data_IF_278068530989
#
_entry.id   IF_278068530989
#
_cell.length_a   1.000
_cell.length_b   1.000
_cell.length_c   1.000
_cell.angle_alpha   90.00
_cell.angle_beta   90.00
_cell.angle_gamma   90.00
#
_symmetry.space_group_name_H-M   'P 1'
#
loop_
_entity.id
_entity.type
_entity.pdbx_description
1 polymer ?
#
# COMPACT_ATOMS: atom_id res chain seq x y z
N UNK A 1 15.73 -46.23 -31.71
CA UNK A 1 14.53 -45.41 -30.48
C UNK A 1 15.69 -43.94 -29.82
N UNK A 2 15.16 -43.14 -29.81
CA UNK A 2 15.88 -41.51 -29.63
C UNK A 2 14.79 -41.53 -28.61
N UNK A 3 15.12 -40.81 -28.11
CA UNK A 3 14.00 -40.26 -26.73
C UNK A 3 14.32 -38.74 -26.67
N UNK A 4 13.40 -38.33 -27.42
CA UNK A 4 13.21 -36.78 -27.54
C UNK A 4 12.85 -35.94 -26.11
N UNK A 5 13.07 -35.30 -25.05
CA UNK A 5 12.22 -35.31 -23.93
C UNK A 5 12.32 -33.38 -24.18
N UNK A 6 11.05 -32.81 -24.46
CA UNK A 6 11.15 -31.41 -24.15
C UNK A 6 11.51 -30.57 -23.13
N UNK A 7 12.19 -29.83 -23.77
CA UNK A 7 12.70 -28.61 -22.89
C UNK A 7 12.31 -27.55 -23.00
N UNK A 8 10.69 -27.31 -22.19
CA UNK A 8 9.81 -26.91 -22.36
C UNK A 8 9.72 -25.88 -20.97
N UNK A 9 11.03 -25.92 -19.88
CA UNK A 9 10.77 -25.59 -18.71
C UNK A 9 11.08 -23.93 -18.54
N UNK A 10 11.91 -23.21 -19.24
CA UNK A 10 12.32 -21.81 -18.61
C UNK A 10 11.13 -20.54 -19.04
N UNK A 11 10.12 -20.51 -19.95
CA UNK A 11 9.37 -19.60 -20.23
C UNK A 11 8.15 -19.28 -19.35
N UNK A 12 7.88 -20.16 -18.13
CA UNK A 12 6.89 -20.02 -17.52
C UNK A 12 7.14 -19.45 -16.30
N UNK A 13 8.37 -19.66 -15.45
CA UNK A 13 9.43 -19.36 -14.46
C UNK A 13 9.32 -17.95 -14.51
N UNK A 14 9.67 -17.33 -15.52
CA UNK A 14 10.03 -15.97 -15.73
C UNK A 14 9.11 -14.81 -15.80
N UNK A 15 7.69 -15.37 -15.76
CA UNK A 15 6.84 -14.62 -15.85
C UNK A 15 6.10 -14.67 -14.40
N UNK A 16 6.00 -15.48 -13.76
CA UNK A 16 5.89 -15.81 -12.51
C UNK A 16 6.54 -15.09 -11.58
N UNK A 17 7.88 -14.72 -11.51
CA UNK A 17 8.88 -14.22 -11.11
C UNK A 17 8.31 -13.01 -11.13
N UNK A 18 8.35 -12.57 -12.25
CA UNK A 18 7.90 -10.85 -12.61
C UNK A 18 6.57 -10.28 -11.98
N UNK A 19 5.70 -11.18 -11.96
CA UNK A 19 4.49 -11.11 -11.60
C UNK A 19 4.42 -11.22 -9.73
N UNK A 20 5.45 -11.52 -9.46
CA UNK A 20 5.43 -11.77 -7.88
C UNK A 20 6.12 -10.60 -7.40
N UNK A 21 7.60 -10.72 -7.97
CA UNK A 21 8.21 -8.92 -7.73
C UNK A 21 7.20 -7.70 -7.84
N UNK A 22 6.20 -7.36 -8.64
CA UNK A 22 5.61 -6.48 -9.12
C UNK A 22 4.40 -6.60 -8.14
N UNK A 23 4.20 -7.48 -7.54
CA UNK A 23 2.74 -7.78 -6.42
C UNK A 23 3.54 -7.45 -5.24
N UNK A 24 4.98 -8.05 -4.92
CA UNK A 24 5.28 -7.86 -3.25
C UNK A 24 5.77 -5.86 -3.92
N UNK A 25 6.01 -5.23 -4.56
CA UNK A 25 6.14 -4.11 -4.64
C UNK A 25 4.89 -2.86 -4.15
N UNK A 26 3.83 -3.81 -4.73
CA UNK A 26 2.64 -3.06 -4.47
C UNK A 26 2.45 -3.30 -2.86
N UNK A 27 2.50 -4.85 -2.15
CA UNK A 27 2.19 -4.81 -1.03
C UNK A 27 2.62 -3.78 0.09
N UNK A 28 4.20 -3.46 -0.24
CA UNK A 28 5.05 -2.85 0.30
C UNK A 28 4.58 -1.39 0.39
N UNK A 29 4.65 -1.22 -0.79
CA UNK A 29 3.90 0.50 -0.98
C UNK A 29 2.68 0.67 -0.35
N UNK A 30 1.53 -0.38 -0.35
CA UNK A 30 0.50 -0.46 0.52
C UNK A 30 0.53 -0.49 2.19
N UNK A 31 1.44 -1.10 2.28
CA UNK A 31 2.01 -1.61 3.65
C UNK A 31 2.29 -0.18 4.21
N UNK A 32 3.34 0.67 3.63
CA UNK A 32 3.53 1.89 3.69
C UNK A 32 2.59 3.10 4.19
N UNK A 33 1.70 3.06 3.15
CA UNK A 33 0.68 3.91 2.84
C UNK A 33 -0.45 3.92 4.80
N UNK A 34 -0.78 2.74 4.66
CA UNK A 34 -1.53 1.89 5.95
C UNK A 34 -0.86 2.41 7.09
N UNK A 35 0.56 1.93 7.21
CA UNK A 35 1.82 2.54 8.30
C UNK A 35 1.48 4.33 8.36
N UNK A 36 1.81 4.70 7.49
CA UNK A 36 1.39 6.38 7.69
C UNK A 36 0.23 6.76 8.00
N UNK A 37 -1.34 6.27 7.04
CA UNK A 37 -2.62 6.78 7.75
C UNK A 37 -2.96 6.59 9.51
N UNK A 38 -2.42 5.39 9.88
CA UNK A 38 -2.17 4.84 11.32
C UNK A 38 -1.62 6.27 11.96
N UNK A 39 -0.57 6.47 11.62
CA UNK A 39 0.29 7.75 12.38
C UNK A 39 -0.07 9.18 12.82
N UNK A 40 -0.70 9.27 10.89
CA UNK A 40 -1.34 10.42 11.16
C UNK A 40 -2.97 10.71 11.72
N UNK A 41 -3.63 9.49 11.65
CA UNK A 41 -5.04 9.42 12.59
C UNK A 41 -4.64 9.36 14.20
N UNK A 42 -3.48 8.86 14.31
CA UNK A 42 -3.19 9.08 16.01
C UNK A 42 -2.56 10.12 16.33
N UNK A 43 -2.08 11.25 15.26
CA UNK A 43 -1.92 12.40 15.49
C UNK A 43 -2.93 13.37 16.02
N UNK A 44 -4.12 13.11 14.36
CA UNK A 44 -5.34 14.04 14.59
C UNK A 44 -6.11 13.64 16.21
N UNK A 45 -6.44 12.43 16.29
CA UNK A 45 -6.61 11.45 17.62
C UNK A 45 -6.19 12.74 18.68
N UNK A 46 -4.66 12.53 18.90
CA UNK A 46 -4.36 13.18 20.07
C UNK A 46 -4.55 15.08 19.85
N UNK A 47 -4.44 15.57 18.57
CA UNK A 47 -5.06 16.85 18.73
C UNK A 47 -6.45 17.20 19.28
N UNK A 48 -7.23 15.91 18.52
CA UNK A 48 -8.61 16.28 19.62
C UNK A 48 -8.35 16.15 21.36
N UNK A 49 -7.30 15.80 21.80
CA UNK A 49 -7.35 15.62 23.23
C UNK A 49 -6.51 16.70 23.69
N UNK A 50 -5.15 17.14 22.84
CA UNK A 50 -4.45 18.26 23.49
C UNK A 50 -4.98 19.75 22.74
N UNK A 51 -5.20 20.68 23.36
CA UNK A 51 -4.94 22.05 22.60
C UNK A 51 -4.17 22.71 22.37
N UNK A 52 -3.15 21.78 21.36
CA UNK A 52 -1.74 21.83 20.77
C UNK A 52 -1.79 21.99 19.52
N UNK A 53 -3.02 21.55 18.83
CA UNK A 53 -3.44 22.12 17.51
C UNK A 53 -4.48 22.60 16.91
N UNK A 54 -3.78 23.64 16.01
CA UNK A 54 -5.14 24.12 15.25
C UNK A 54 -6.52 23.13 14.71
N UNK A 55 -7.93 23.84 14.47
CA UNK A 55 -8.69 23.34 13.51
C UNK A 55 -8.27 23.35 12.51
N UNK A 56 -7.52 24.32 11.72
CA UNK A 56 -7.14 24.25 10.47
C UNK A 56 -5.62 23.42 10.70
N UNK A 57 -4.80 23.02 11.20
CA UNK A 57 -4.09 21.80 11.02
C UNK A 57 -4.93 20.52 11.41
N UNK A 58 -5.74 20.58 11.77
CA UNK A 58 -6.27 18.99 12.27
C UNK A 58 -7.39 19.09 10.64
N UNK A 59 -7.74 20.06 9.95
CA UNK A 59 -8.32 19.94 8.94
C UNK A 59 -7.53 19.41 7.34
N UNK A 60 -5.97 20.01 7.74
CA UNK A 60 -5.15 19.62 6.71
C UNK A 60 -4.97 17.75 7.13
N UNK A 61 -4.58 17.84 8.65
CA UNK A 61 -4.48 16.41 8.57
C UNK A 61 -5.23 15.25 7.81
N UNK A 62 -6.57 15.38 8.28
CA UNK A 62 -7.78 14.98 7.71
C UNK A 62 -7.49 14.67 6.44
N UNK A 63 -7.44 15.77 5.90
CA UNK A 63 -7.16 15.74 4.38
C UNK A 63 -6.13 14.90 3.84
N UNK A 64 -4.89 15.01 4.50
CA UNK A 64 -3.85 14.34 4.10
C UNK A 64 -4.03 12.76 4.46
N UNK A 65 -5.08 12.32 5.36
CA UNK A 65 -5.56 11.17 5.87
C UNK A 65 -6.35 10.34 4.02
N UNK A 66 -7.77 11.65 3.99
CA UNK A 66 -8.40 10.92 3.05
C UNK A 66 -7.11 10.77 1.91
N UNK A 67 -6.28 11.78 1.36
CA UNK A 67 -5.65 11.45 -0.05
C UNK A 67 -4.68 9.93 0.44
N UNK A 68 -4.26 9.56 1.64
CA UNK A 68 -3.48 8.09 2.16
C UNK A 68 -4.53 7.08 1.78
N UNK A 69 -5.52 7.34 1.93
CA UNK A 69 -6.53 6.75 1.52
C UNK A 69 -6.99 5.76 0.21
N UNK A 70 -6.98 7.30 -0.63
CA UNK A 70 -7.46 6.84 -2.25
C UNK A 70 -6.53 6.50 -2.33
N UNK A 71 -4.79 6.56 -2.76
CA UNK A 71 -3.72 6.09 -2.77
C UNK A 71 -3.43 4.40 -2.29
N UNK A 72 -4.40 4.16 -0.89
CA UNK A 72 -4.49 2.95 -0.95
C UNK A 72 -5.40 1.93 -1.35
N UNK A 73 -6.45 2.66 -1.76
CA UNK A 73 -7.30 2.12 -2.58
C UNK A 73 -6.85 1.44 -3.91
N UNK A 74 -6.15 2.66 -4.67
CA UNK A 74 -5.91 2.71 -6.06
C UNK A 74 -4.83 2.00 -6.26
N UNK A 75 -4.28 1.27 -4.95
CA UNK A 75 -3.19 -0.06 -5.06
C UNK A 75 -3.14 -1.14 -4.51
N UNK A 76 -4.64 -1.25 -4.00
CA UNK A 76 -5.42 -2.78 -3.48
C UNK A 76 -6.51 -3.00 -3.69
N UNK A 77 -7.78 -2.11 -4.12
CA UNK A 77 -8.87 -1.91 -3.97
C UNK A 77 -9.57 -2.05 -2.63
N UNK A 78 -9.34 -1.84 -1.40
CA UNK A 78 -9.47 -1.49 -0.25
C UNK A 78 -9.12 -0.58 0.45
N UNK A 79 -10.63 0.10 1.49
CA UNK A 79 -10.40 1.40 2.10
C UNK A 79 -9.83 1.35 3.80
N UNK A 80 -8.98 2.18 3.57
CA UNK A 80 -8.30 2.07 4.81
C UNK A 80 -9.89 3.36 5.84
N UNK A 81 -10.00 2.45 7.03
CA UNK A 81 -11.37 2.87 8.26
C UNK A 81 -10.42 3.37 9.49
#
# INVERSE_FOLDING_TARGET
MANHWPRGGQAKTSVVANTMAEFVKKQEQANRIEGQFDALRDRVVAAGYGNKYSDEEVAEMRTEMAVLSSQYFDLTGLTLK
#
